data_IF_315788385865
#
_entry.id   IF_315788385865
#
_cell.length_a   1.000
_cell.length_b   1.000
_cell.length_c   1.000
_cell.angle_alpha   90.00
_cell.angle_beta   90.00
_cell.angle_gamma   90.00
#
_symmetry.space_group_name_H-M   'P 1'
#
loop_
_entity.id
_entity.type
_entity.pdbx_description
1 polymer ?
#
# COMPACT_ATOMS: atom_id res chain seq x y z
N UNK A 1 -5.23 3.09 0.01
CA UNK A 1 -4.57 3.24 -0.98
C UNK A 1 -4.79 1.87 -1.41
N UNK A 2 -4.28 1.78 -3.04
CA UNK A 2 -4.83 0.39 -3.79
C UNK A 2 -3.95 1.07 -4.82
N UNK A 3 -3.33 -0.12 -5.56
CA UNK A 3 -2.46 -0.15 -6.84
C UNK A 3 -3.13 -0.01 -8.09
N UNK A 4 -2.69 0.85 -8.83
CA UNK A 4 -3.16 0.95 -9.84
C UNK A 4 -2.97 0.33 -10.91
N UNK A 5 -3.80 -0.22 -12.24
CA UNK A 5 -4.76 0.10 -12.38
C UNK A 5 -6.50 -0.86 -11.91
N UNK A 6 -5.76 -1.60 -11.18
CA UNK A 6 -6.90 -2.93 -10.82
C UNK A 6 -6.90 -3.17 -9.29
N UNK A 7 -7.13 -2.11 -8.42
CA UNK A 7 -7.32 -1.90 -6.97
C UNK A 7 -6.58 -3.06 -6.46
N UNK A 8 -5.45 -3.95 -6.58
CA UNK A 8 -4.61 -4.81 -5.83
C UNK A 8 -3.75 -4.62 -5.08
N UNK A 9 -3.41 -5.19 -4.40
CA UNK A 9 -2.47 -5.03 -2.74
C UNK A 9 -1.11 -3.94 -3.50
N UNK A 10 -0.67 -3.35 -2.77
CA UNK A 10 0.83 -2.52 -3.12
C UNK A 10 1.88 -3.10 -3.51
N UNK A 11 2.22 -3.07 -4.80
CA UNK A 11 3.13 -3.51 -5.27
C UNK A 11 2.64 -4.66 -6.61
N UNK A 12 1.54 -4.70 -7.14
CA UNK A 12 0.82 -5.77 -8.35
C UNK A 12 0.51 -4.59 -9.35
N UNK A 13 0.93 -3.10 -9.35
CA UNK A 13 0.76 -2.32 -10.15
C UNK A 13 1.64 -1.52 -10.29
N UNK A 14 1.77 -0.06 -11.08
CA UNK A 14 2.63 0.80 -11.59
C UNK A 14 3.02 1.75 -10.65
N UNK A 15 2.31 1.91 -9.12
CA UNK A 15 2.65 2.87 -8.23
C UNK A 15 3.84 2.69 -7.21
N UNK A 16 4.90 3.36 -7.19
CA UNK A 16 5.69 3.34 -6.14
C UNK A 16 5.74 3.92 -4.93
N UNK A 17 5.07 2.51 -4.16
CA UNK A 17 4.87 2.93 -2.89
C UNK A 17 5.88 3.15 -1.72
N UNK A 18 6.79 2.97 -2.19
CA UNK A 18 8.05 3.19 -1.55
C UNK A 18 8.38 4.83 -1.49
N UNK A 19 8.61 5.68 -2.49
CA UNK A 19 8.09 6.65 -2.56
C UNK A 19 7.32 7.53 -1.88
N UNK A 20 6.36 6.86 -2.11
CA UNK A 20 4.63 7.67 -1.52
C UNK A 20 5.13 7.80 0.03
N UNK A 21 5.33 7.09 0.47
CA UNK A 21 5.11 6.18 2.23
C UNK A 21 6.42 7.30 2.82
N UNK A 22 7.45 7.12 1.94
CA UNK A 22 8.91 8.40 2.47
C UNK A 22 8.58 9.99 2.59
N UNK A 23 7.47 10.09 1.61
CA UNK A 23 7.16 11.35 1.26
C UNK A 23 5.96 12.16 1.90
N UNK A 24 4.93 11.06 2.65
CA UNK A 24 3.76 11.37 3.48
C UNK A 24 5.00 11.47 4.97
N UNK A 25 5.56 10.32 5.37
CA UNK A 25 6.53 10.37 6.15
C UNK A 25 7.43 12.18 6.38
N UNK A 26 8.17 12.55 4.98
CA UNK A 26 8.46 13.46 5.17
C UNK A 26 7.64 14.64 5.55
N UNK A 27 6.56 14.72 4.97
CA UNK A 27 5.22 15.87 5.19
C UNK A 27 4.92 16.03 6.73
N UNK A 28 5.20 15.23 7.65
CA UNK A 28 5.13 15.58 9.12
C UNK A 28 3.39 14.74 8.86
N UNK A 29 2.47 13.97 8.34
CA UNK A 29 1.45 13.72 8.29
C UNK A 29 1.74 12.26 9.39
N UNK A 30 0.66 12.45 11.03
CA UNK A 30 1.19 11.77 11.84
C UNK A 30 -0.87 10.96 11.84
N UNK A 31 -1.70 10.88 10.40
CA UNK A 31 -2.79 9.73 10.69
C UNK A 31 -2.68 8.67 10.15
N UNK A 32 -3.91 7.88 9.79
CA UNK A 32 -3.64 6.78 9.26
C UNK A 32 -3.55 6.46 8.07
N UNK A 33 -2.95 5.96 6.86
CA UNK A 33 -3.09 5.59 5.34
C UNK A 33 -3.90 4.40 5.49
N UNK A 34 -5.14 4.61 5.07
CA UNK A 34 -6.45 3.09 5.17
C UNK A 34 -5.95 2.42 3.93
N UNK A 35 -5.67 0.55 4.08
CA UNK A 35 -5.49 -0.01 3.57
C UNK A 35 -7.02 -0.30 2.32
N UNK A 36 -7.58 0.10 0.77
CA UNK A 36 -8.60 -0.34 0.89
C UNK A 36 -9.19 -0.32 -0.98
N UNK A 37 -8.15 -1.90 -1.37
CA UNK A 37 -7.95 -2.37 -1.96
C UNK A 37 -9.39 -3.72 -2.25
N UNK A 38 -8.73 -4.13 -3.05
CA UNK A 38 -9.26 -5.51 -3.38
C UNK A 38 -8.20 -7.16 -3.04
N UNK A 39 -7.97 -7.60 -2.24
CA UNK A 39 -6.88 -8.31 -2.36
C UNK A 39 -7.14 -9.45 -3.63
N UNK A 40 -6.15 -9.92 -4.04
CA UNK A 40 -5.51 -10.73 -5.39
C UNK A 40 -6.31 -11.94 -5.36
N UNK A 41 -5.96 -12.52 -3.72
CA UNK A 41 -6.37 -13.60 -3.76
C UNK A 41 -7.06 -13.79 -2.31
N UNK A 42 -6.54 -14.46 -1.22
CA UNK A 42 -7.30 -14.07 -0.21
C UNK A 42 -6.68 -13.19 0.71
N UNK A 43 -7.42 -12.23 1.99
CA UNK A 43 -6.78 -11.35 2.72
C UNK A 43 -5.24 -11.51 3.01
N UNK A 44 -5.53 -12.58 3.88
CA UNK A 44 -4.14 -12.93 4.42
C UNK A 44 -2.67 -13.61 3.73
N UNK A 45 -3.17 -13.61 2.47
CA UNK A 45 -2.02 -13.81 1.46
C UNK A 45 -1.41 -12.99 0.85
N UNK A 46 -2.37 -11.65 0.83
CA UNK A 46 -2.03 -10.90 -0.23
C UNK A 46 -1.26 -9.76 1.26
N UNK A 47 -0.75 -9.95 2.24
CA UNK A 47 -0.83 -8.98 3.51
C UNK A 47 1.05 -8.82 3.80
N UNK A 48 1.62 -9.96 2.63
CA UNK A 48 3.06 -9.72 2.95
C UNK A 48 3.68 -7.92 2.45
N UNK A 49 2.97 -7.21 1.93
CA UNK A 49 3.69 -6.21 1.73
C UNK A 49 3.83 -5.48 2.74
N UNK A 50 2.91 -5.18 3.81
CA UNK A 50 2.69 -4.73 4.99
C UNK A 50 3.95 -4.86 6.31
N UNK A 51 4.84 -5.96 6.03
CA UNK A 51 6.01 -6.54 6.68
C UNK A 51 7.27 -5.72 6.80
N UNK A 52 7.15 -4.59 5.22
CA UNK A 52 8.19 -3.47 4.59
C UNK A 52 7.95 -2.06 5.58
N UNK A 53 6.46 -1.78 5.39
CA UNK A 53 5.95 -0.77 6.52
C UNK A 53 5.76 -0.83 8.41
N UNK A 54 5.86 -2.12 8.73
CA UNK A 54 5.45 -2.24 9.78
C UNK A 54 6.43 -1.66 10.94
#
# INVERSE_FOLDING_TARGET
IADNPRRGEPGTGEINYDFIFNAIKQSGYDGWVGCEYKPLTTTEAGLSWINQYR
#
